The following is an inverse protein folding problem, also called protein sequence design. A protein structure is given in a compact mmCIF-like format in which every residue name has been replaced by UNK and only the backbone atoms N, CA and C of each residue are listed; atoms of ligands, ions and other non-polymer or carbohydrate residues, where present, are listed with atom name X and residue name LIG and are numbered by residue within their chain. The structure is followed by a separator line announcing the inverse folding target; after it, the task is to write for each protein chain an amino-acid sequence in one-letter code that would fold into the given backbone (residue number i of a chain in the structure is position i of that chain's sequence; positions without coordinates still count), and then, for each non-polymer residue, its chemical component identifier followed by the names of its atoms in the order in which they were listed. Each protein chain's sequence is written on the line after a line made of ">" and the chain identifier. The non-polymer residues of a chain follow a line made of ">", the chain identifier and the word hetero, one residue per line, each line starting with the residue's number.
data_IF_845814544227
#
_entry.id   IF_845814544227
#
_cell.length_a   1.000
_cell.length_b   1.000
_cell.length_c   1.000
_cell.angle_alpha   90.00
_cell.angle_beta   90.00
_cell.angle_gamma   90.00
#
_symmetry.space_group_name_H-M   'P 1'
#
loop_
_entity.id
_entity.type
_entity.pdbx_description
1 polymer ?
#
# COMPACT_ATOMS: atom_id res chain seq x y z
N UNK A 1 -63.52 9.88 27.48
CA UNK A 1 -63.52 11.12 27.55
C UNK A 1 -64.35 11.86 27.33
N UNK A 2 -64.54 12.58 25.61
CA UNK A 2 -65.46 13.06 25.35
C UNK A 2 -66.52 12.30 25.12
N UNK A 3 -66.75 11.01 25.07
CA UNK A 3 -68.11 10.57 24.71
C UNK A 3 -68.97 10.44 26.48
N UNK A 4 -68.13 10.49 27.36
CA UNK A 4 -68.67 10.66 28.97
C UNK A 4 -69.42 12.09 29.11
N UNK A 5 -68.39 12.76 28.02
CA UNK A 5 -69.04 14.57 28.49
C UNK A 5 -70.14 14.56 27.74
N UNK A 6 -69.98 14.01 26.48
CA UNK A 6 -71.73 14.24 25.80
C UNK A 6 -72.49 13.52 26.59
N UNK A 7 -72.37 12.09 27.04
CA UNK A 7 -73.08 11.47 27.66
C UNK A 7 -73.69 12.07 28.71
N UNK A 8 -73.29 13.00 29.54
CA UNK A 8 -73.03 13.76 30.45
C UNK A 8 -73.78 14.67 30.14
N UNK A 9 -73.60 15.51 29.54
CA UNK A 9 -74.61 16.56 28.74
C UNK A 9 -76.00 16.42 27.90
N UNK A 10 -75.95 15.34 27.47
CA UNK A 10 -77.54 14.99 27.17
C UNK A 10 -78.57 14.30 27.99
N UNK A 11 -77.65 13.70 28.79
CA UNK A 11 -78.88 12.82 30.24
C UNK A 11 -78.59 14.15 31.22
N UNK A 12 -78.09 14.99 31.42
CA UNK A 12 -78.64 16.18 32.12
C UNK A 12 -79.40 17.24 31.33
N UNK A 13 -79.71 17.17 29.59
CA UNK A 13 -80.42 18.58 29.62
C UNK A 13 -79.27 19.43 29.55
N UNK A 14 -77.94 19.34 29.57
CA UNK A 14 -77.13 20.97 29.62
C UNK A 14 -77.27 21.84 28.90
N UNK A 15 -77.60 21.35 27.25
CA UNK A 15 -77.54 22.07 26.33
C UNK A 15 -79.38 22.49 25.76
N UNK A 16 -79.48 23.11 24.96
CA UNK A 16 -81.04 23.33 24.74
C UNK A 16 -80.65 23.21 23.23
N UNK A 17 -82.42 23.27 22.41
CA UNK A 17 -81.87 22.76 20.75
C UNK A 17 -81.49 24.14 19.98
N UNK A 18 -80.98 24.85 20.72
CA UNK A 18 -79.83 26.23 19.75
C UNK A 18 -78.50 25.67 20.29
N UNK A 19 -77.80 24.78 20.91
CA UNK A 19 -76.49 24.29 21.67
C UNK A 19 -76.06 25.51 22.73
N UNK A 20 -77.03 26.06 23.18
CA UNK A 20 -76.79 27.26 24.52
C UNK A 20 -76.92 26.04 25.87
N UNK A 21 -75.75 26.61 26.70
CA UNK A 21 -76.15 25.70 28.37
C UNK A 21 -77.07 26.19 28.84
N UNK A 22 -77.77 25.60 29.56
CA UNK A 22 -79.08 25.99 30.55
C UNK A 22 -78.90 25.61 31.88
N UNK A 23 -78.72 26.61 32.44
CA UNK A 23 -78.24 27.04 33.94
C UNK A 23 -78.77 25.89 34.95
N UNK A 24 -79.89 25.83 34.89
CA UNK A 24 -80.78 24.94 35.73
C UNK A 24 -80.69 23.74 35.84
N UNK A 25 -79.85 23.04 34.09
CA UNK A 25 -79.17 21.61 34.19
C UNK A 25 -77.67 21.72 34.77
N UNK A 26 -77.21 22.91 34.73
CA UNK A 26 -75.51 22.61 35.20
C UNK A 26 -75.68 22.65 36.59
N UNK A 27 -76.31 22.97 36.69
CA UNK A 27 -76.30 23.18 38.62
C UNK A 27 -77.01 21.77 39.05
N UNK A 28 -77.58 21.00 38.30
CA UNK A 28 -77.98 19.47 38.93
C UNK A 28 -76.48 19.16 39.37
N UNK A 29 -76.91 18.32 40.59
CA UNK A 29 -75.73 17.14 41.18
C UNK A 29 -76.33 15.89 41.35
N UNK A 30 -77.54 15.32 40.84
CA UNK A 30 -77.98 14.40 40.97
C UNK A 30 -77.61 13.09 39.85
N UNK A 31 -77.73 14.07 38.71
CA UNK A 31 -76.84 13.21 37.18
C UNK A 31 -75.67 13.12 37.16
N UNK A 32 -74.92 13.40 37.40
CA UNK A 32 -73.61 13.50 37.76
C UNK A 32 -73.01 12.20 39.01
N UNK A 33 -73.90 12.76 39.72
CA UNK A 33 -73.30 11.45 41.12
C UNK A 33 -74.19 10.23 40.98
N UNK A 34 -75.17 9.71 39.70
CA UNK A 34 -75.73 8.64 39.31
C UNK A 34 -74.47 8.42 38.18
N UNK A 35 -74.81 8.86 37.29
CA UNK A 35 -73.45 8.45 36.26
C UNK A 35 -72.57 7.96 36.77
N UNK A 36 -71.81 8.97 37.16
CA UNK A 36 -69.64 8.27 37.39
C UNK A 36 -69.95 7.83 38.73
N UNK A 37 -70.79 7.75 39.98
CA UNK A 37 -70.43 7.15 40.91
C UNK A 37 -71.65 5.85 41.03
N UNK A 38 -72.98 5.58 41.04
CA UNK A 38 -73.86 4.39 40.56
C UNK A 38 -73.62 3.76 39.43
N UNK A 39 -73.21 3.96 38.59
CA UNK A 39 -73.28 3.40 37.41
C UNK A 39 -71.63 3.58 37.11
N UNK A 40 -70.94 3.20 37.78
CA UNK A 40 -69.29 3.02 38.08
C UNK A 40 -68.36 3.59 37.20
N UNK A 41 -69.25 4.40 36.24
CA UNK A 41 -68.54 5.42 35.05
C UNK A 41 -67.11 5.87 35.48
N UNK A 42 -67.05 6.75 36.90
CA UNK A 42 -65.42 6.98 37.41
C UNK A 42 -64.98 5.96 37.85
N UNK A 43 -65.30 5.12 37.95
CA UNK A 43 -64.42 4.04 38.40
C UNK A 43 -63.40 3.56 36.93
N UNK A 44 -64.49 2.83 36.21
CA UNK A 44 -64.15 2.91 34.76
C UNK A 44 -62.97 3.96 34.05
N UNK A 45 -63.11 5.20 34.36
CA UNK A 45 -62.62 6.67 33.77
C UNK A 45 -61.28 6.29 35.03
N UNK A 46 -61.44 5.69 36.30
CA UNK A 46 -59.84 6.08 37.07
C UNK A 46 -59.11 5.42 36.31
N UNK A 47 -59.70 4.09 36.42
CA UNK A 47 -58.86 2.97 35.70
C UNK A 47 -58.03 3.09 34.55
N UNK A 48 -58.33 3.84 33.57
CA UNK A 48 -57.79 4.71 32.37
C UNK A 48 -57.17 5.41 32.21
N UNK A 49 -57.49 6.29 33.09
CA UNK A 49 -56.96 8.12 33.79
C UNK A 49 -55.52 7.41 34.11
N UNK A 50 -55.42 6.34 34.91
CA UNK A 50 -53.93 6.10 35.35
C UNK A 50 -53.11 4.95 34.37
N UNK A 51 -54.16 4.35 33.39
CA UNK A 51 -53.25 3.11 33.06
C UNK A 51 -52.42 3.72 31.79
N UNK A 52 -53.10 5.25 31.19
CA UNK A 52 -52.58 5.61 30.20
C UNK A 52 -50.58 6.17 30.73
N UNK A 53 -50.95 7.10 31.66
CA UNK A 53 -49.41 7.40 32.03
C UNK A 53 -48.41 6.23 32.42
N UNK A 54 -48.73 5.27 32.88
CA UNK A 54 -47.89 4.14 32.90
C UNK A 54 -47.56 3.39 31.60
N UNK A 55 -48.78 3.07 30.75
CA UNK A 55 -48.07 2.59 29.37
C UNK A 55 -47.35 3.92 28.55
N UNK A 56 -47.26 4.80 28.88
CA UNK A 56 -46.89 6.04 28.43
C UNK A 56 -44.98 5.68 28.49
N UNK A 57 -45.04 5.72 29.89
CA UNK A 57 -43.88 5.24 30.64
C UNK A 57 -43.20 3.86 30.35
N UNK A 58 -44.00 2.83 30.06
CA UNK A 58 -43.63 1.65 29.63
C UNK A 58 -43.04 1.24 28.22
N UNK A 59 -43.88 2.44 27.50
CA UNK A 59 -43.34 3.01 25.71
C UNK A 59 -41.81 3.68 25.67
N UNK A 60 -41.92 4.63 26.74
CA UNK A 60 -40.56 5.08 26.76
C UNK A 60 -39.25 4.21 27.26
N UNK A 61 -39.81 3.46 28.41
CA UNK A 61 -38.79 3.05 28.76
C UNK A 61 -37.88 1.26 27.99
N UNK A 62 -39.40 1.02 26.73
CA UNK A 62 -38.77 0.39 25.85
C UNK A 62 -38.04 0.29 24.53
N UNK A 63 -37.78 1.71 24.71
CA UNK A 63 -36.86 2.84 23.62
C UNK A 63 -35.82 3.65 24.46
N UNK A 64 -35.30 3.05 25.63
CA UNK A 64 -33.75 3.34 26.39
C UNK A 64 -34.39 4.53 27.13
N UNK A 65 -35.61 5.10 26.91
CA UNK A 65 -36.12 6.57 28.08
C UNK A 65 -36.41 6.36 29.36
N UNK A 66 -35.57 5.58 29.77
CA UNK A 66 -36.01 4.77 31.45
C UNK A 66 -36.30 6.16 32.86
N UNK A 67 -35.80 7.02 32.62
CA UNK A 67 -35.60 8.09 33.65
C UNK A 67 -36.80 9.07 33.37
N UNK A 68 -37.73 9.13 32.47
CA UNK A 68 -39.30 9.82 31.88
C UNK A 68 -39.94 8.72 32.57
N UNK A 69 -40.98 9.55 33.99
CA UNK A 69 -42.32 8.79 34.00
C UNK A 69 -43.20 10.10 34.76
N UNK A 70 -44.75 9.25 34.31
CA UNK A 70 -45.36 10.33 34.58
C UNK A 70 -46.61 10.19 35.90
N UNK A 71 -47.36 10.61 36.43
CA UNK A 71 -47.66 10.99 37.78
C UNK A 71 -49.08 10.16 37.04
N UNK A 72 -49.71 9.29 38.39
CA UNK A 72 -50.90 8.97 38.30
C UNK A 72 -51.97 10.45 37.87
N UNK A 73 -53.07 10.28 36.73
CA UNK A 73 -54.06 11.83 36.12
C UNK A 73 -55.44 11.77 37.58
N UNK A 74 -55.49 10.18 37.92
CA UNK A 74 -56.91 10.54 38.77
C UNK A 74 -56.63 9.83 40.37
N UNK A 75 -56.50 10.73 40.93
CA UNK A 75 -55.99 10.17 42.47
C UNK A 75 -57.52 10.22 43.99
N UNK A 76 -56.93 9.71 44.90
CA UNK A 76 -57.93 9.65 45.36
C UNK A 76 -57.51 10.81 46.34
N UNK A 77 -58.62 11.53 47.17
CA UNK A 77 -58.04 12.38 48.12
C UNK A 77 -57.10 12.65 49.14
N UNK A 78 -56.57 11.69 49.64
CA UNK A 78 -55.22 10.98 50.45
C UNK A 78 -54.04 11.23 49.57
N UNK A 79 -53.94 10.87 48.25
CA UNK A 79 -53.29 11.72 47.77
C UNK A 79 -52.84 13.01 46.58
N UNK A 80 -53.94 13.83 47.28
CA UNK A 80 -53.85 15.10 46.65
C UNK A 80 -53.57 15.79 47.95
N UNK A 81 -52.64 16.80 47.75
CA UNK A 81 -51.82 17.55 49.06
C UNK A 81 -52.77 18.41 49.76
N UNK A 82 -53.65 19.28 48.81
CA UNK A 82 -54.82 20.22 49.24
C UNK A 82 -55.60 19.46 50.58
N UNK A 83 -55.99 18.12 50.10
CA UNK A 83 -56.65 17.22 51.24
C UNK A 83 -55.95 16.00 51.87
N UNK A 84 -55.13 16.20 51.89
CA UNK A 84 -54.07 14.89 52.84
C UNK A 84 -54.16 15.15 54.15
N UNK A 85 -54.37 16.50 54.62
CA UNK A 85 -54.44 16.28 56.05
C UNK A 85 -56.12 16.75 56.49
N UNK A 86 -56.90 16.67 55.49
CA UNK A 86 -58.32 16.44 55.62
C UNK A 86 -58.94 15.62 56.47
N UNK A 87 -59.29 15.68 57.85
CA UNK A 87 -60.05 14.42 58.21
C UNK A 87 -60.80 13.76 57.18
N UNK A 88 -62.02 15.10 57.08
CA UNK A 88 -63.02 14.28 56.65
C UNK A 88 -63.22 13.96 54.76
N UNK A 89 -62.14 15.11 54.31
CA UNK A 89 -61.51 14.52 52.79
C UNK A 89 -61.15 13.56 52.21
N UNK A 90 -59.95 13.03 53.04
CA UNK A 90 -58.56 12.79 52.85
C UNK A 90 -59.19 10.87 52.45
N UNK A 91 -60.08 10.62 53.17
CA UNK A 91 -60.58 9.04 52.85
C UNK A 91 -61.59 9.10 51.67
N UNK A 92 -61.90 10.21 50.68
CA UNK A 92 -62.80 10.10 49.68
C UNK A 92 -62.10 9.38 48.40
N UNK A 93 -62.24 8.01 47.67
CA UNK A 93 -62.22 8.00 46.66
C UNK A 93 -62.38 8.86 45.26
N UNK A 94 -61.74 8.71 44.92
CA UNK A 94 -61.92 9.42 43.09
C UNK A 94 -62.80 10.08 43.02
N UNK A 95 -64.13 9.08 42.85
CA UNK A 95 -65.01 9.02 42.31
C UNK A 95 -65.94 9.72 43.40
N UNK A 96 -65.96 9.78 44.79
CA UNK A 96 -66.62 9.86 45.54
C UNK A 96 -66.38 11.70 45.45
N UNK A 97 -64.73 12.05 45.93
CA UNK A 97 -63.96 13.23 45.61
C UNK A 97 -65.00 14.02 44.72
N UNK A 98 -65.49 13.55 43.29
CA UNK A 98 -65.06 14.47 42.35
C UNK A 98 -66.33 14.44 41.43
N UNK A 99 -67.46 13.28 42.07
CA UNK A 99 -68.80 12.89 41.07
C UNK A 99 -69.86 13.38 41.96
N UNK A 100 -69.43 12.96 43.41
CA UNK A 100 -70.84 13.13 44.66
C UNK A 100 -71.11 14.30 44.60
N UNK A 101 -72.31 14.41 44.46
CA UNK A 101 -73.21 16.07 44.97
C UNK A 101 -72.47 17.18 43.61
N UNK A 102 -71.98 16.85 42.75
CA UNK A 102 -71.27 18.06 42.13
C UNK A 102 -71.80 18.09 40.82
N UNK A 103 -71.82 19.60 40.76
CA UNK A 103 -72.85 19.72 39.63
C UNK A 103 -72.42 19.46 38.01
N UNK A 104 -73.10 19.16 37.48
CA UNK A 104 -73.19 18.87 35.73
C UNK A 104 -71.77 19.94 35.07
N UNK A 105 -72.11 21.02 35.29
CA UNK A 105 -71.12 22.12 35.13
C UNK A 105 -69.62 22.31 35.49
N UNK A 106 -69.24 21.55 36.50
CA UNK A 106 -68.30 21.53 37.18
C UNK A 106 -67.35 20.44 36.84
N UNK A 107 -68.56 18.92 36.75
CA UNK A 107 -68.00 17.72 36.19
C UNK A 107 -67.65 17.69 34.36
N UNK A 108 -68.00 18.70 33.32
CA UNK A 108 -67.57 18.84 32.40
C UNK A 108 -65.85 19.86 32.72
N UNK A 109 -65.98 20.55 33.47
CA UNK A 109 -64.72 21.11 33.55
C UNK A 109 -64.12 20.59 34.04
N UNK A 110 -64.15 19.56 34.80
CA UNK A 110 -63.33 18.30 35.52
C UNK A 110 -62.64 17.59 34.13
N UNK A 111 -63.77 17.03 33.83
CA UNK A 111 -63.25 16.09 32.58
C UNK A 111 -62.41 16.51 31.26
N UNK A 112 -63.17 18.24 31.37
CA UNK A 112 -61.88 18.59 30.50
C UNK A 112 -60.85 19.23 30.96
N UNK A 113 -60.21 19.48 32.49
CA UNK A 113 -59.08 19.36 32.79
C UNK A 113 -58.28 17.95 32.46
N UNK A 114 -58.92 16.45 32.98
CA UNK A 114 -58.60 15.11 32.85
C UNK A 114 -57.89 15.22 30.91
N UNK A 115 -58.82 15.58 30.21
CA UNK A 115 -58.56 15.85 28.44
C UNK A 115 -57.29 16.69 28.88
N UNK A 116 -57.07 17.60 29.28
CA UNK A 116 -55.77 18.20 29.22
C UNK A 116 -54.21 17.80 29.72
N UNK A 117 -54.85 17.24 30.66
CA UNK A 117 -53.28 16.79 31.43
C UNK A 117 -53.20 14.59 30.85
N UNK A 118 -54.09 14.65 29.92
CA UNK A 118 -53.25 13.31 28.97
C UNK A 118 -52.93 14.25 28.16
N UNK A 119 -53.59 15.15 27.27
CA UNK A 119 -52.76 15.70 26.15
C UNK A 119 -51.13 16.59 26.99
N UNK A 120 -51.24 16.81 27.48
CA UNK A 120 -49.93 17.40 28.59
C UNK A 120 -48.49 15.92 28.27
N UNK A 121 -48.94 14.74 29.42
CA UNK A 121 -48.33 13.86 29.16
C UNK A 121 -48.77 13.43 27.53
N UNK A 122 -49.06 13.06 26.73
CA UNK A 122 -48.84 12.84 25.52
C UNK A 122 -47.44 14.10 24.57
N UNK A 123 -47.96 14.93 25.03
CA UNK A 123 -46.95 15.88 24.30
C UNK A 123 -45.33 16.17 25.35
N UNK A 124 -45.53 16.22 26.35
CA UNK A 124 -44.00 15.34 26.67
C UNK A 124 -43.17 14.20 26.61
N UNK A 125 -44.30 13.27 26.42
CA UNK A 125 -43.55 12.10 25.56
C UNK A 125 -43.12 12.05 24.08
N UNK A 126 -43.73 12.61 23.69
CA UNK A 126 -43.70 13.22 22.11
C UNK A 126 -42.43 14.01 22.13
N UNK A 127 -42.15 15.21 22.57
CA UNK A 127 -41.30 15.82 23.16
C UNK A 127 -39.53 15.00 23.48
N UNK A 128 -39.67 14.16 24.43
CA UNK A 128 -38.82 13.55 24.75
C UNK A 128 -38.39 12.21 23.42
N UNK A 129 -39.33 11.21 23.09
CA UNK A 129 -39.30 10.75 21.99
C UNK A 129 -38.62 11.92 20.64
N UNK A 130 -38.95 13.16 20.13
CA UNK A 130 -38.07 13.89 19.36
C UNK A 130 -36.96 14.02 19.41
N UNK A 131 -36.52 14.31 20.96
CA UNK A 131 -35.11 14.84 21.79
C UNK A 131 -34.25 13.52 21.62
N UNK A 132 -35.18 12.46 21.58
CA UNK A 132 -33.78 11.26 21.66
C UNK A 132 -33.90 10.93 20.55
N UNK A 133 -34.67 11.13 19.28
CA UNK A 133 -34.15 11.07 18.10
C UNK A 133 -33.55 12.10 17.46
N UNK A 134 -32.85 12.73 18.49
CA UNK A 134 -31.99 14.21 18.32
C UNK A 134 -31.14 14.07 17.10
N UNK A 135 -30.91 14.23 16.29
CA UNK A 135 -30.11 14.56 14.84
C UNK A 135 -29.15 13.33 14.69
N UNK A 136 -29.92 12.54 13.73
CA UNK A 136 -28.75 11.21 12.57
C UNK A 136 -27.77 12.63 12.19
N UNK A 137 -27.12 13.37 12.85
CA UNK A 137 -26.01 13.83 11.96
C UNK A 137 -24.84 13.65 12.35
N UNK A 138 -24.41 13.14 11.04
CA UNK A 138 -22.95 12.87 10.71
C UNK A 138 -22.28 13.87 11.25
N UNK A 139 -21.31 13.84 11.94
CA UNK A 139 -21.13 14.54 12.73
C UNK A 139 -19.52 14.61 12.49
N UNK A 140 -19.84 15.36 10.97
CA UNK A 140 -18.32 15.65 10.43
C UNK A 140 -16.75 15.74 10.83
N UNK A 141 -16.40 15.67 12.54
CA UNK A 141 -15.53 16.24 13.57
C UNK A 141 -14.12 16.13 13.09
N UNK A 142 -13.74 14.86 12.50
CA UNK A 142 -12.21 14.50 11.44
C UNK A 142 -12.43 14.82 10.37
N UNK A 143 -11.52 15.87 9.98
CA UNK A 143 -11.01 16.23 9.18
C UNK A 143 -9.42 16.66 8.56
N UNK A 144 -9.39 15.99 7.23
CA UNK A 144 -8.02 15.83 6.94
C UNK A 144 -7.56 16.40 5.33
N UNK A 145 -6.65 17.13 5.42
CA UNK A 145 -6.55 17.63 3.95
C UNK A 145 -5.85 16.56 3.07
N UNK A 146 -6.17 16.22 2.02
CA UNK A 146 -5.77 15.00 0.85
C UNK A 146 -5.83 15.53 -0.47
N UNK A 147 -4.68 15.20 -1.31
CA UNK A 147 -4.43 15.67 -2.52
C UNK A 147 -4.82 14.13 -3.36
N UNK A 148 -5.71 14.19 -4.44
CA UNK A 148 -5.62 13.08 -5.54
C UNK A 148 -4.93 13.70 -6.54
N UNK A 149 -3.85 13.26 -6.84
CA UNK A 149 -2.87 13.56 -8.11
C UNK A 149 -3.45 12.40 -9.52
N UNK A 150 -3.28 12.95 -10.57
CA UNK A 150 -3.34 12.39 -11.97
C UNK A 150 -2.33 11.06 -12.03
N UNK A 151 -1.50 11.69 -11.51
CA UNK A 151 -0.03 10.63 -11.20
C UNK A 151 1.25 11.34 -10.47
N UNK A 152 1.56 10.50 -9.83
CA UNK A 152 2.79 10.62 -8.74
C UNK A 152 3.69 10.27 -9.58
N UNK A 153 4.17 10.41 -10.59
CA UNK A 153 5.39 10.81 -11.59
C UNK A 153 5.08 11.63 -12.38
N UNK A 154 5.92 12.42 -12.24
CA UNK A 154 5.90 13.32 -13.44
C UNK A 154 7.36 13.97 -14.15
N UNK A 155 7.09 14.21 -15.58
CA UNK A 155 8.28 14.32 -16.17
C UNK A 155 8.80 15.85 -15.59
N UNK A 156 10.42 16.12 -15.57
CA UNK A 156 10.94 17.39 -15.40
C UNK A 156 9.95 18.19 -16.87
N UNK A 157 9.79 19.34 -16.49
CA UNK A 157 9.57 20.02 -17.31
C UNK A 157 7.84 20.28 -17.72
N UNK A 158 7.06 19.44 -17.63
CA UNK A 158 5.61 18.89 -17.52
C UNK A 158 4.58 19.53 -16.40
N UNK A 159 3.53 19.74 -16.62
CA UNK A 159 2.46 19.87 -15.60
C UNK A 159 2.50 18.51 -14.21
N UNK A 160 2.09 19.21 -13.49
CA UNK A 160 1.70 18.58 -11.83
C UNK A 160 -0.06 18.68 -11.84
N UNK A 161 -0.70 17.66 -12.47
CA UNK A 161 -2.33 17.66 -12.09
C UNK A 161 -2.60 16.88 -10.99
N UNK A 162 -3.69 18.13 -10.11
CA UNK A 162 -4.02 17.12 -9.01
C UNK A 162 -4.95 18.33 -8.31
N UNK A 163 -5.78 17.07 -7.69
CA UNK A 163 -7.08 17.90 -6.87
C UNK A 163 -7.05 17.80 -5.57
N UNK A 164 -7.08 19.08 -4.76
CA UNK A 164 -7.10 19.25 -3.02
C UNK A 164 -8.30 19.27 -2.51
N UNK A 165 -8.56 18.43 -1.44
CA UNK A 165 -9.84 18.52 -1.15
C UNK A 165 -9.82 18.10 0.71
N UNK A 166 -10.60 18.90 1.27
CA UNK A 166 -10.88 18.41 3.17
C UNK A 166 -11.38 17.17 2.68
N UNK A 167 -10.83 15.69 3.53
CA UNK A 167 -11.97 14.94 3.84
C UNK A 167 -12.23 15.12 4.91
N UNK A 168 -13.36 13.94 5.06
CA UNK A 168 -14.02 14.45 6.65
C UNK A 168 -14.59 13.07 7.09
N UNK A 169 -14.35 12.70 8.15
CA UNK A 169 -15.24 11.51 8.87
C UNK A 169 -15.57 11.64 10.16
N UNK A 170 -16.56 10.97 10.45
CA UNK A 170 -17.09 11.20 12.22
C UNK A 170 -16.43 9.94 13.14
N UNK A 171 -16.09 10.21 13.99
CA UNK A 171 -15.70 10.20 15.14
C UNK A 171 -16.29 8.68 15.80
N UNK A 172 -17.83 8.96 15.89
CA UNK A 172 -18.85 8.42 16.56
C UNK A 172 -19.29 7.58 15.22
N UNK A 173 -18.69 7.21 13.80
CA UNK A 173 -19.60 6.64 12.73
C UNK A 173 -18.35 5.49 12.22
N UNK A 174 -18.62 4.29 12.41
CA UNK A 174 -17.46 2.76 12.39
C UNK A 174 -17.90 2.09 10.66
N UNK A 175 -17.42 3.40 10.05
CA UNK A 175 -18.17 2.59 8.34
C UNK A 175 -17.06 1.43 7.71
N UNK A 176 -18.41 0.59 7.27
CA UNK A 176 -17.25 -0.90 6.66
C UNK A 176 -16.79 -0.92 5.04
N UNK A 177 -15.23 -0.76 5.12
CA UNK A 177 -15.00 -0.58 3.90
C UNK A 177 -14.20 -1.94 3.30
N UNK A 178 -14.46 -2.17 2.03
CA UNK A 178 -14.26 -3.56 1.28
C UNK A 178 -13.32 -3.21 0.02
N UNK A 179 -12.36 -3.48 -0.66
CA UNK A 179 -11.78 -3.34 -1.58
C UNK A 179 -11.54 -4.75 -2.44
N UNK A 180 -12.19 -5.25 -3.37
CA UNK A 180 -11.96 -6.33 -4.63
C UNK A 180 -11.79 -7.38 -4.16
N UNK A 181 -12.89 -7.67 -3.70
CA UNK A 181 -13.12 -9.13 -3.00
C UNK A 181 -12.00 -9.62 -1.69
N UNK A 182 -11.21 -8.83 -1.18
CA UNK A 182 -9.74 -8.89 -0.63
C UNK A 182 -10.24 -8.89 1.25
N UNK A 183 -11.84 -8.92 0.81
CA UNK A 183 -12.68 -8.79 2.12
C UNK A 183 -12.50 -7.01 3.35
N UNK A 184 -12.34 -7.25 4.21
CA UNK A 184 -12.96 -5.94 4.97
C UNK A 184 -11.20 -5.21 5.58
N UNK A 185 -11.05 -3.59 4.97
CA UNK A 185 -10.16 -2.90 4.75
C UNK A 185 -10.02 -1.96 6.67
N UNK A 186 -9.07 -2.30 7.07
CA UNK A 186 -8.71 -1.58 8.58
C UNK A 186 -9.08 -0.09 8.11
N UNK A 187 -9.75 0.28 9.00
CA UNK A 187 -10.31 1.92 9.41
C UNK A 187 -9.39 1.87 10.44
N UNK A 188 -8.66 3.43 10.32
CA UNK A 188 -8.32 4.02 11.29
C UNK A 188 -9.12 5.83 11.02
N UNK A 189 -9.44 6.02 12.06
CA UNK A 189 -9.99 7.61 11.78
C UNK A 189 -11.18 7.89 11.09
N UNK A 190 -11.62 6.72 10.97
CA UNK A 190 -12.94 6.65 9.29
C UNK A 190 -12.23 6.50 7.86
N UNK A 191 -10.82 6.86 8.07
CA UNK A 191 -10.01 6.37 6.71
C UNK A 191 -9.64 4.75 6.57
N UNK A 192 -9.91 4.19 5.65
CA UNK A 192 -9.31 2.87 5.52
C UNK A 192 -7.72 3.27 4.69
N UNK A 193 -7.56 2.18 5.15
CA UNK A 193 -5.60 1.72 4.49
C UNK A 193 -5.81 0.27 4.10
N UNK A 194 -4.83 0.81 2.80
CA UNK A 194 -5.06 -0.33 1.99
C UNK A 194 -3.24 -0.67 1.92
N UNK A 195 -3.14 -1.89 1.35
CA UNK A 195 -1.62 -2.08 1.43
C UNK A 195 -1.33 -3.80 0.59
N UNK A 196 -1.17 -3.69 -0.36
CA UNK A 196 -0.71 -5.08 -0.97
C UNK A 196 0.25 -5.42 -2.18
N UNK A 197 1.01 -6.32 -2.13
CA UNK A 197 1.82 -6.40 -3.60
C UNK A 197 1.33 -6.25 -4.77
N UNK A 198 1.65 -5.80 -5.53
CA UNK A 198 0.93 -5.84 -7.44
C UNK A 198 1.55 -7.18 -8.17
N UNK A 199 0.70 -7.81 -8.49
CA UNK A 199 1.96 -9.42 -8.99
C UNK A 199 1.63 -8.30 -11.01
N UNK A 200 3.35 -9.12 -11.67
CA UNK A 200 3.00 -8.86 -13.19
C UNK A 200 1.46 -9.00 -13.68
N UNK A 201 0.92 -8.26 -14.78
CA UNK A 201 0.17 -8.16 -15.39
C UNK A 201 -0.01 -8.82 -16.86
N UNK A 202 -1.03 -9.67 -17.15
CA UNK A 202 -1.22 -10.36 -18.21
C UNK A 202 -0.71 -10.05 -19.57
N UNK A 203 -0.87 -8.85 -19.60
CA UNK A 203 -0.45 -7.99 -20.63
C UNK A 203 -0.02 -6.78 -20.26
N UNK A 204 0.55 -5.90 -21.06
CA UNK A 204 1.57 -4.80 -21.24
C UNK A 204 0.46 -4.00 -22.49
N UNK A 205 0.39 -2.55 -22.42
CA UNK A 205 0.74 -1.80 -23.57
C UNK A 205 2.21 -1.16 -24.39
N UNK A 206 1.97 -0.91 -25.63
CA UNK A 206 3.04 -0.65 -26.29
C UNK A 206 3.98 0.65 -25.67
N UNK A 207 3.35 0.86 -24.75
CA UNK A 207 4.30 2.08 -23.56
C UNK A 207 4.86 0.74 -22.10
N UNK A 208 4.51 -0.36 -22.31
CA UNK A 208 4.80 -1.37 -21.20
C UNK A 208 3.96 -0.86 -19.83
N UNK A 209 2.73 -0.40 -20.26
CA UNK A 209 1.89 -0.03 -18.93
C UNK A 209 0.51 -1.43 -19.29
N UNK A 210 0.29 -1.71 -17.74
CA UNK A 210 -1.01 -2.23 -17.71
C UNK A 210 -2.35 -1.33 -16.95
N UNK A 211 -3.38 -1.44 -17.54
CA UNK A 211 -4.12 -0.41 -16.76
C UNK A 211 -4.56 -1.55 -15.87
N UNK A 212 -4.83 -0.99 -14.70
CA UNK A 212 -5.46 -2.18 -13.50
C UNK A 212 -6.80 -1.31 -12.73
N UNK A 213 -8.29 -1.23 -12.33
CA UNK A 213 -9.06 -1.04 -11.52
C UNK A 213 -9.03 -1.51 -10.28
N UNK A 214 -8.85 -1.09 -9.18
CA UNK A 214 -9.49 -1.57 -8.19
C UNK A 214 -11.01 -0.73 -7.73
N UNK A 215 -11.66 -1.74 -7.50
CA UNK A 215 -12.56 -1.80 -7.05
C UNK A 215 -13.30 -1.93 -5.51
N UNK A 216 -14.42 -0.94 -4.77
CA UNK A 216 -14.72 -1.20 -3.47
C UNK A 216 -15.62 -0.66 -3.30
N UNK A 217 -16.40 -0.99 -1.47
CA UNK A 217 -17.63 0.16 -1.59
C UNK A 217 -16.92 0.36 0.45
N UNK A 218 -17.81 1.52 0.40
CA UNK A 218 -17.48 1.60 1.65
C UNK A 218 -19.16 1.87 2.41
N UNK A 219 -19.33 1.22 3.37
CA UNK A 219 -20.69 1.20 3.81
C UNK A 219 -21.14 2.06 5.31
N UNK A 220 -21.76 3.22 5.30
CA UNK A 220 -22.09 4.20 6.08
C UNK A 220 -23.42 4.54 6.76
N UNK A 221 -23.66 5.00 7.51
CA UNK A 221 -24.74 5.04 8.18
C UNK A 221 -24.97 6.16 7.84
N UNK A 222 -25.73 7.31 7.12
CA UNK A 222 -25.92 8.36 6.70
C UNK A 222 -27.88 9.08 7.30
N UNK A 223 -27.78 9.62 8.36
CA UNK A 223 -29.61 9.83 8.26
C UNK A 223 -30.19 9.01 8.65
N UNK A 224 -29.67 7.68 9.21
CA UNK A 224 -30.32 6.35 9.63
C UNK A 224 -30.13 5.35 8.68
N UNK A 225 -30.08 5.58 7.50
CA UNK A 225 -29.72 4.80 6.80
C UNK A 225 -28.44 4.43 6.41
N UNK A 226 -28.31 2.66 5.92
CA UNK A 226 -27.28 2.35 5.35
C UNK A 226 -26.93 2.44 4.50
N UNK A 227 -25.82 3.78 3.86
CA UNK A 227 -25.70 3.92 2.29
C UNK A 227 -24.20 3.27 2.07
N UNK A 228 -24.16 2.97 0.46
CA UNK A 228 -23.07 2.05 -0.05
C UNK A 228 -22.53 3.29 -0.99
N UNK A 229 -21.66 3.52 -0.85
CA UNK A 229 -20.53 4.50 -1.59
C UNK A 229 -19.71 3.39 -2.25
N UNK A 230 -19.70 3.59 -3.63
CA UNK A 230 -18.84 2.86 -4.58
C UNK A 230 -17.59 3.40 -4.34
N UNK A 231 -16.57 2.88 -4.73
CA UNK A 231 -15.35 3.19 -4.53
C UNK A 231 -14.66 2.47 -6.47
N UNK A 232 -13.95 3.58 -7.02
CA UNK A 232 -13.31 2.79 -8.33
C UNK A 232 -11.86 3.98 -8.28
N UNK A 233 -11.03 3.07 -8.57
CA UNK A 233 -9.62 4.02 -8.40
C UNK A 233 -8.83 2.79 -9.62
N UNK A 234 -8.27 3.58 -11.07
CA UNK A 234 -7.71 3.25 -11.84
C UNK A 234 -6.10 3.55 -11.55
N UNK A 235 -5.33 2.52 -11.23
CA UNK A 235 -3.51 2.52 -11.57
C UNK A 235 -3.14 2.20 -12.81
N UNK A 236 -1.88 2.42 -12.33
CA UNK A 236 -0.99 1.79 -13.99
C UNK A 236 0.22 1.02 -13.34
N UNK A 237 0.23 -0.45 -13.91
CA UNK A 237 1.22 -1.14 -13.66
C UNK A 237 2.60 -1.42 -14.83
N UNK A 238 3.58 -1.34 -14.55
CA UNK A 238 4.78 -0.90 -15.35
C UNK A 238 5.48 -2.15 -15.63
N UNK A 239 5.53 -2.14 -16.30
CA UNK A 239 6.81 -3.83 -17.12
C UNK A 239 7.98 -3.87 -16.37
N UNK A 240 8.20 -4.72 -15.79
CA UNK A 240 9.80 -4.44 -15.38
C UNK A 240 10.77 -4.55 -16.43
N UNK A 241 11.56 -4.07 -16.69
CA UNK A 241 12.18 -3.95 -18.08
C UNK A 241 13.63 -4.26 -17.70
N UNK A 242 14.24 -5.57 -17.61
CA UNK A 242 15.65 -4.88 -17.77
C UNK A 242 16.67 -4.44 -18.44
N UNK A 243 17.33 -3.48 -17.92
CA UNK A 243 18.27 -2.61 -19.10
C UNK A 243 20.29 -3.43 -18.35
N UNK A 244 20.52 -3.85 -19.29
CA UNK A 244 21.74 -4.34 -18.89
C UNK A 244 23.04 -3.23 -19.78
N UNK A 245 23.78 -2.72 -19.03
CA UNK A 245 24.71 -1.53 -19.29
C UNK A 245 25.80 -2.26 -18.78
N UNK A 246 27.11 -2.51 -19.97
CA UNK A 246 28.61 -2.95 -20.11
C UNK A 246 29.20 -2.24 -20.83
N UNK A 247 30.45 -2.56 -20.70
CA UNK A 247 31.50 -1.81 -21.53
C UNK A 247 31.99 -3.17 -22.76
N UNK A 248 32.15 -4.10 -22.36
CA UNK A 248 31.65 -5.37 -23.40
C UNK A 248 29.95 -5.46 -23.89
N UNK A 249 29.54 -4.79 -24.64
CA UNK A 249 28.45 -5.06 -25.76
C UNK A 249 27.95 -6.43 -25.89
N UNK A 250 27.27 -7.14 -25.93
CA UNK A 250 27.07 -8.57 -25.98
C UNK A 250 27.47 -9.68 -25.72
N UNK A 251 28.89 -9.88 -25.35
CA UNK A 251 29.49 -11.36 -24.85
C UNK A 251 30.47 -10.92 -23.73
N UNK A 252 30.68 -12.03 -23.09
CA UNK A 252 31.46 -12.00 -22.04
C UNK A 252 32.77 -13.34 -21.78
N UNK A 253 33.30 -12.14 -21.37
CA UNK A 253 35.05 -13.00 -21.70
C UNK A 253 34.82 -13.67 -20.50
N UNK A 254 35.41 -15.21 -21.14
CA UNK A 254 35.83 -16.56 -20.56
C UNK A 254 36.45 -16.31 -19.19
N UNK A 255 36.07 -16.86 -17.77
CA UNK A 255 37.16 -16.68 -16.84
C UNK A 255 37.59 -15.36 -16.48
N UNK A 256 36.89 -14.20 -17.02
CA UNK A 256 37.45 -13.01 -16.55
C UNK A 256 36.49 -12.57 -15.45
N UNK A 257 36.76 -11.35 -14.45
CA UNK A 257 35.51 -10.48 -14.42
C UNK A 257 34.91 -9.40 -15.01
N UNK A 258 33.75 -9.84 -15.71
CA UNK A 258 32.79 -8.99 -16.72
C UNK A 258 31.97 -7.92 -15.61
N UNK A 259 32.14 -6.85 -15.51
CA UNK A 259 31.55 -5.66 -14.73
C UNK A 259 30.02 -5.31 -15.59
N UNK A 260 28.90 -5.57 -14.94
CA UNK A 260 27.68 -5.18 -15.62
C UNK A 260 26.97 -4.10 -14.24
N UNK A 261 25.96 -3.47 -15.23
CA UNK A 261 25.43 -2.85 -14.79
C UNK A 261 23.59 -3.58 -14.91
N UNK A 262 23.02 -3.91 -13.91
CA UNK A 262 21.82 -3.90 -14.28
C UNK A 262 20.75 -3.46 -13.59
N UNK A 263 19.46 -2.98 -14.63
CA UNK A 263 18.91 -1.96 -14.17
C UNK A 263 17.77 -2.30 -14.67
N UNK A 264 16.56 -2.22 -13.32
CA UNK A 264 14.71 -2.50 -14.02
C UNK A 264 14.37 -0.73 -13.53
N UNK A 265 14.61 0.17 -14.61
CA UNK A 265 13.80 1.34 -13.97
C UNK A 265 12.92 2.06 -13.49
N UNK A 266 11.75 0.78 -13.87
CA UNK A 266 9.97 1.23 -13.71
C UNK A 266 10.15 0.60 -11.43
N UNK A 267 10.99 -0.13 -11.32
CA UNK A 267 11.01 -0.43 -9.57
C UNK A 267 11.84 1.02 -9.30
N UNK A 268 12.88 1.92 -9.91
CA UNK A 268 13.65 2.86 -9.05
C UNK A 268 14.03 2.65 -7.43
N UNK A 269 13.94 3.15 -6.07
CA UNK A 269 14.30 3.02 -5.09
C UNK A 269 13.88 1.85 -4.31
N UNK A 270 12.86 0.95 -4.95
CA UNK A 270 11.89 0.05 -4.80
C UNK A 270 13.13 -1.42 -5.22
N UNK A 271 14.05 -1.24 -6.66
CA UNK A 271 14.77 -1.99 -6.96
C UNK A 271 15.89 -3.07 -5.61
N UNK A 272 15.77 -3.97 -5.69
CA UNK A 272 16.32 -5.03 -4.46
C UNK A 272 16.73 -6.35 -5.08
N UNK A 273 17.87 -6.05 -6.16
CA UNK A 273 18.65 -7.29 -6.67
C UNK A 273 19.14 -8.51 -6.27
N UNK A 274 18.87 -9.38 -6.83
CA UNK A 274 19.02 -10.78 -6.64
C UNK A 274 19.53 -11.68 -8.14
N UNK A 275 20.49 -11.41 -8.42
CA UNK A 275 21.39 -12.58 -9.88
C UNK A 275 21.69 -13.93 -9.25
N UNK A 276 20.94 -14.89 -10.04
CA UNK A 276 21.63 -16.54 -9.88
C UNK A 276 21.77 -16.78 -11.45
N UNK A 277 23.15 -16.83 -11.56
CA UNK A 277 23.96 -17.11 -12.49
C UNK A 277 23.70 -18.83 -13.51
N UNK A 278 23.51 -19.12 -14.23
CA UNK A 278 23.94 -20.63 -15.16
C UNK A 278 25.31 -20.24 -15.69
N UNK A 279 26.39 -21.36 -15.75
CA UNK A 279 27.38 -21.47 -16.38
C UNK A 279 28.28 -20.11 -16.51
N UNK A 280 28.17 -19.75 -14.94
CA UNK A 280 29.47 -18.94 -14.41
C UNK A 280 29.17 -18.70 -13.04
N UNK A 281 29.66 -17.30 -12.09
CA UNK A 281 29.39 -17.28 -11.23
C UNK A 281 29.33 -15.47 -10.89
N UNK A 282 28.57 -15.29 -10.07
CA UNK A 282 28.15 -13.74 -9.38
C UNK A 282 29.53 -13.16 -8.33
N UNK A 283 29.71 -12.09 -8.66
CA UNK A 283 30.29 -11.21 -7.56
C UNK A 283 29.19 -9.66 -7.49
N UNK A 284 28.73 -9.92 -6.34
CA UNK A 284 27.77 -8.70 -6.05
C UNK A 284 28.88 -7.27 -5.69
N UNK A 285 28.34 -6.00 -6.50
CA UNK A 285 28.73 -4.81 -6.76
C UNK A 285 28.46 -3.90 -5.56
N UNK A 286 29.33 -2.97 -5.31
CA UNK A 286 29.49 -2.23 -3.90
C UNK A 286 27.63 -1.58 -3.77
N UNK A 287 26.44 -0.84 -5.25
CA UNK A 287 26.12 -0.71 -5.25
C UNK A 287 24.32 -1.66 -5.82
N UNK A 288 23.11 -1.45 -6.04
CA UNK A 288 22.22 -2.38 -6.42
C UNK A 288 22.41 -1.75 -7.83
N UNK A 289 22.10 -3.36 -8.64
CA UNK A 289 22.42 -3.58 -9.91
C UNK A 289 23.85 -3.99 -10.69
N UNK A 290 24.98 -3.42 -9.75
CA UNK A 290 26.68 -3.52 -10.04
C UNK A 290 26.59 -4.95 -9.40
N UNK A 291 26.86 -6.45 -10.56
CA UNK A 291 27.76 -6.98 -10.45
C UNK A 291 28.67 -7.47 -11.15
N UNK A 292 29.53 -7.96 -11.03
CA UNK A 292 30.53 -8.47 -11.46
C UNK A 292 30.10 -10.22 -12.03
N UNK A 293 30.33 -10.53 -13.32
CA UNK A 293 30.12 -12.23 -13.98
C UNK A 293 31.29 -12.55 -13.88
N UNK A 294 31.62 -13.89 -13.74
CA UNK A 294 32.80 -14.66 -14.33
C UNK A 294 31.85 -15.89 -15.02
N UNK A 295 32.03 -15.47 -16.45
CA UNK A 295 31.29 -16.74 -17.00
C UNK A 295 32.75 -17.92 -17.11
N UNK A 296 31.85 -19.00 -17.35
CA UNK A 296 32.85 -20.90 -17.68
C UNK A 296 33.27 -20.28 -18.55
N UNK A 297 34.10 -21.63 -19.38
CA UNK A 297 35.21 -21.66 -20.02
C UNK A 297 34.42 -21.32 -21.86
N UNK A 298 32.94 -21.53 -22.22
CA UNK A 298 31.76 -21.61 -23.40
C UNK A 298 30.85 -21.94 -23.30
N UNK A 299 30.01 -21.44 -23.98
CA UNK A 299 28.83 -21.25 -24.53
C UNK A 299 27.94 -20.20 -24.25
N UNK A 300 26.79 -19.97 -23.00
CA UNK A 300 25.49 -19.03 -23.17
C UNK A 300 26.11 -18.76 -21.11
N UNK A 301 25.91 -17.75 -20.49
CA UNK A 301 25.50 -17.31 -19.22
C UNK A 301 24.09 -16.72 -19.34
N UNK A 302 23.60 -17.58 -18.40
CA UNK A 302 22.18 -16.75 -18.21
C UNK A 302 21.88 -16.39 -16.91
N UNK A 303 21.87 -14.81 -17.00
CA UNK A 303 21.36 -13.65 -14.95
C UNK A 303 19.91 -14.14 -15.14
N UNK A 304 19.35 -14.70 -13.98
CA UNK A 304 18.08 -14.55 -13.47
C UNK A 304 18.21 -13.38 -12.54
N UNK A 305 17.09 -12.31 -12.84
CA UNK A 305 17.24 -11.52 -12.53
C UNK A 305 15.99 -11.47 -10.99
N UNK A 306 16.23 -11.07 -10.32
CA UNK A 306 15.16 -10.95 -9.05
C UNK A 306 15.36 -9.88 -8.52
N UNK A 307 13.71 -8.96 -7.83
CA UNK A 307 13.91 -8.65 -6.93
C UNK A 307 12.58 -8.60 -5.79
N UNK A 308 13.18 -8.66 -4.65
CA UNK A 308 12.02 -8.12 -3.42
C UNK A 308 11.28 -9.31 -3.64
N UNK A 309 11.98 -10.53 -4.10
CA UNK A 309 11.37 -11.97 -3.88
C UNK A 309 10.44 -12.75 -5.14
N UNK A 310 10.30 -11.73 -6.34
CA UNK A 310 9.87 -11.59 -7.51
C UNK A 310 11.14 -11.76 -8.54
N UNK A 311 10.82 -12.97 -9.84
CA UNK A 311 11.50 -13.22 -10.33
C UNK A 311 10.96 -12.00 -11.91
N UNK A 312 12.02 -11.15 -12.42
CA UNK A 312 11.69 -10.20 -13.17
C UNK A 312 11.53 -11.06 -14.57
N UNK A 313 12.89 -11.88 -14.34
CA UNK A 313 13.41 -11.92 -16.17
C UNK A 313 14.83 -12.93 -16.01
N UNK A 314 15.30 -13.01 -17.44
CA UNK A 314 16.57 -13.66 -17.61
C UNK A 314 17.68 -13.04 -18.28
N UNK A 315 18.63 -12.58 -18.08
CA UNK A 315 19.50 -12.06 -19.82
C UNK A 315 20.49 -13.23 -19.63
N UNK A 316 20.79 -13.06 -20.82
CA UNK A 316 21.70 -14.44 -21.73
C UNK A 316 22.48 -13.77 -22.36
N UNK A 317 23.71 -13.78 -22.32
CA UNK A 317 24.84 -13.86 -23.35
C UNK A 317 25.94 -14.98 -23.61
N UNK A 318 26.77 -14.56 -25.20
CA UNK A 318 27.70 -15.57 -25.36
C UNK A 318 28.90 -14.93 -24.63
N UNK A 319 29.69 -16.69 -24.67
CA UNK A 319 30.80 -16.59 -23.43
C UNK A 319 31.90 -16.34 -24.59
N UNK A 320 32.68 -15.53 -25.05
CA UNK A 320 33.53 -14.72 -25.93
C UNK A 320 35.34 -15.59 -24.86
N UNK A 321 36.17 -16.44 -25.37
CA UNK A 321 37.05 -16.63 -25.49
C UNK A 321 37.67 -15.37 -25.55
N UNK A 322 39.33 -15.54 -24.05
CA UNK A 322 40.32 -14.14 -24.37
C UNK A 322 41.40 -14.18 -25.62
N UNK A 323 40.77 -12.97 -25.97
CA UNK A 323 42.04 -12.68 -27.29
C UNK A 323 43.56 -13.29 -26.91
N UNK A 324 44.16 -13.94 -27.79
CA UNK A 324 45.60 -14.56 -27.72
C UNK A 324 46.04 -12.88 -27.86
N UNK A 325 47.32 -13.05 -27.00
CA UNK A 325 48.01 -11.97 -26.67
C UNK A 325 49.12 -11.87 -28.28
N UNK A 326 49.75 -10.78 -28.73
CA UNK A 326 50.39 -10.09 -29.49
C UNK A 326 51.60 -10.35 -28.60
N UNK A 327 52.55 -11.18 -29.37
CA UNK A 327 54.28 -11.06 -28.88
C UNK A 327 55.13 -10.04 -29.56
N UNK A 328 55.87 -9.28 -28.91
CA UNK A 328 56.63 -8.37 -29.04
C UNK A 328 58.08 -8.31 -28.45
N UNK A 329 58.86 -7.98 -29.11
CA UNK A 329 60.19 -8.04 -28.73
C UNK A 329 60.61 -6.47 -28.46
N UNK A 330 60.83 -6.55 -27.15
CA UNK A 330 61.08 -4.96 -26.84
C UNK A 330 63.09 -4.83 -25.90
N UNK A 331 63.58 -3.50 -26.71
CA UNK A 331 64.76 -3.21 -26.10
C UNK A 331 65.04 -3.20 -24.30
N UNK A 332 66.14 -2.81 -23.82
CA UNK A 332 66.50 -2.58 -22.57
C UNK A 332 65.43 -1.29 -22.00
N UNK A 333 65.47 -0.47 -22.69
CA UNK A 333 64.75 0.97 -22.81
C UNK A 333 63.25 0.47 -22.57
N UNK A 334 62.57 -0.30 -23.04
CA UNK A 334 60.97 -0.61 -23.18
C UNK A 334 60.16 -0.69 -24.72
N UNK A 335 61.21 0.24 -25.66
CA UNK A 335 61.06 0.47 -26.76
C UNK A 335 61.00 -1.06 -27.70
N UNK A 336 59.55 -1.00 -28.69
CA UNK A 336 59.71 -2.26 -30.16
C UNK A 336 60.71 -2.14 -30.58
N UNK A 337 61.30 -3.40 -31.29
CA UNK A 337 62.65 -3.35 -31.95
C UNK A 337 61.80 -3.25 -33.63
N UNK A 338 62.26 -2.86 -34.22
CA UNK A 338 62.13 -2.93 -35.68
C UNK A 338 63.01 -4.44 -35.91
N UNK A 339 62.11 -5.22 -36.19
CA UNK A 339 62.34 -6.55 -36.67
C UNK A 339 62.42 -6.26 -38.61
N UNK A 340 62.65 -5.00 -38.94
CA UNK A 340 63.08 -5.09 -40.67
C UNK A 340 64.49 -4.71 -41.18
N UNK A 341 65.19 -4.46 -39.44
CA UNK A 341 66.60 -4.07 -39.28
C UNK A 341 67.66 -4.70 -38.82
N UNK A 342 68.83 -4.94 -39.35
CA UNK A 342 69.64 -5.25 -38.47
C UNK A 342 69.83 -4.72 -37.59
N UNK A 343 69.63 -5.28 -35.92
CA UNK A 343 70.41 -4.99 -34.57
C UNK A 343 71.44 -5.17 -34.32
N UNK A 344 72.42 -4.30 -33.35
CA UNK A 344 73.73 -4.25 -32.97
C UNK A 344 73.47 -5.30 -31.73
N UNK A 345 74.76 -6.00 -31.84
CA UNK A 345 74.86 -6.67 -30.34
C UNK A 345 74.42 -5.76 -29.21
N UNK A 346 74.97 -5.06 -28.94
CA UNK A 346 74.44 -4.38 -27.60
C UNK A 346 73.33 -3.88 -27.41
N UNK A 347 71.95 -3.78 -28.39
CA UNK A 347 71.00 -3.15 -27.92
C UNK A 347 70.42 -5.26 -27.86
N UNK A 348 70.77 -6.07 -28.10
CA UNK A 348 70.28 -7.74 -28.17
C UNK A 348 70.34 -8.11 -27.25
N UNK A 349 71.81 -7.79 -26.35
CA UNK A 349 71.96 -7.72 -24.83
C UNK A 349 70.89 -8.00 -23.89
N UNK A 350 69.97 -6.55 -24.24
CA UNK A 350 68.56 -5.66 -22.97
C UNK A 350 67.23 -6.59 -23.73
N UNK A 351 67.82 -7.15 -24.89
CA UNK A 351 66.00 -7.93 -25.18
C UNK A 351 65.09 -7.90 -24.37
N UNK A 352 64.16 -8.09 -23.93
CA UNK A 352 62.86 -8.62 -23.30
C UNK A 352 61.75 -9.51 -24.39
N UNK A 353 61.41 -10.26 -24.16
CA UNK A 353 60.24 -10.80 -25.04
C UNK A 353 58.44 -10.79 -24.49
N UNK A 354 58.11 -9.91 -24.78
CA UNK A 354 56.51 -9.62 -24.36
C UNK A 354 55.48 -9.98 -24.60
N UNK A 355 54.43 -10.17 -23.59
CA UNK A 355 52.89 -10.44 -24.15
C UNK A 355 52.08 -9.37 -24.04
N UNK A 356 51.73 -8.54 -25.39
CA UNK A 356 50.74 -7.26 -24.61
C UNK A 356 49.45 -8.16 -25.28
N UNK A 357 48.68 -7.51 -24.29
CA UNK A 357 46.95 -8.12 -24.46
C UNK A 357 46.44 -7.12 -25.87
N UNK A 358 45.49 -7.91 -26.55
CA UNK A 358 44.77 -6.66 -27.41
C UNK A 358 44.40 -5.65 -26.73
N UNK A 359 44.26 -4.58 -27.87
CA UNK A 359 43.90 -2.88 -27.19
C UNK A 359 42.83 -3.08 -26.13
N UNK A 360 41.53 -3.72 -27.00
CA UNK A 360 40.22 -3.61 -26.61
C UNK A 360 39.78 -4.70 -25.44
N UNK A 361 40.76 -5.53 -25.23
CA UNK A 361 40.51 -6.63 -24.40
C UNK A 361 41.77 -6.10 -23.03
N UNK A 362 42.74 -4.84 -22.91
CA UNK A 362 43.08 -4.62 -22.53
C UNK A 362 43.04 -3.86 -22.00
N UNK A 363 41.94 -2.41 -22.49
CA UNK A 363 40.91 -1.67 -21.77
C UNK A 363 39.83 -2.18 -20.90
N UNK A 364 38.89 -2.99 -21.68
CA UNK A 364 37.91 -3.36 -20.96
C UNK A 364 37.95 -4.59 -19.89
N UNK A 365 38.87 -5.15 -19.92
CA UNK A 365 39.23 -6.22 -18.93
C UNK A 365 40.73 -6.01 -18.08
N UNK A 366 41.07 -4.38 -17.75
CA UNK A 366 42.29 -4.18 -17.39
C UNK A 366 42.92 -5.34 -16.21
N UNK A 367 41.94 -6.08 -15.16
CA UNK A 367 42.63 -6.87 -14.16
C UNK A 367 42.67 -7.87 -14.82
N UNK A 368 42.31 -8.70 -16.18
CA UNK A 368 42.33 -10.43 -16.30
C UNK A 368 43.40 -9.96 -17.80
N UNK A 369 43.99 -8.49 -18.05
CA UNK A 369 44.66 -8.88 -19.32
C UNK A 369 46.44 -8.96 -19.17
N UNK A 370 46.60 -9.14 -18.06
CA UNK A 370 48.23 -9.28 -17.47
C UNK A 370 49.12 -10.78 -18.31
N UNK A 371 49.83 -10.34 -19.29
CA UNK A 371 49.93 -11.83 -20.09
C UNK A 371 51.99 -11.58 -20.04
N UNK A 372 52.67 -12.73 -19.68
CA UNK A 372 53.89 -12.89 -19.39
C UNK A 372 54.07 -13.94 -20.36
N UNK A 373 55.47 -13.81 -21.32
CA UNK A 373 55.59 -15.52 -21.85
C UNK A 373 56.73 -16.22 -20.74
N UNK A 374 56.06 -17.46 -20.73
CA UNK A 374 56.38 -18.19 -19.93
C UNK A 374 57.27 -19.50 -19.93
N UNK A 375 57.36 -19.65 -21.53
CA UNK A 375 58.01 -20.50 -22.36
C UNK A 375 58.23 -20.52 -23.89
N UNK A 376 59.13 -20.80 -23.96
CA UNK A 376 59.92 -20.47 -25.02
C UNK A 376 61.58 -20.74 -25.06
N UNK A 377 62.10 -20.83 -26.35
CA UNK A 377 63.85 -20.65 -26.76
C UNK A 377 64.55 -19.33 -27.95
N UNK A 378 65.30 -18.54 -27.20
CA UNK A 378 66.22 -18.16 -28.08
C UNK A 378 67.26 -18.85 -28.89
N UNK A 379 66.84 -18.97 -30.47
CA UNK A 379 68.33 -20.01 -31.25
C UNK A 379 68.65 -18.95 -31.99
N UNK A 380 70.49 -18.55 -31.70
CA UNK A 380 71.44 -18.20 -32.81
C UNK A 380 71.34 -19.36 -34.27
N UNK A 381 70.80 -18.23 -35.14
CA UNK A 381 70.75 -19.24 -36.35
C UNK A 381 72.32 -18.90 -37.13
N UNK A 382 72.98 -19.32 -37.78
CA UNK A 382 73.94 -19.51 -38.55
C UNK A 382 73.90 -19.84 -40.11
N UNK A 383 73.43 -18.94 -40.80
CA UNK A 383 73.55 -19.77 -42.45
C UNK A 383 72.02 -20.72 -42.07
N UNK A 384 70.68 -20.94 -41.31
CA UNK A 384 69.95 -21.89 -41.24
C UNK A 384 70.17 -23.18 -39.92
N UNK A 385 71.45 -22.84 -39.69
CA UNK A 385 71.55 -24.26 -39.01
C UNK A 385 71.73 -23.59 -37.15
N UNK A 386 71.05 -23.79 -36.47
CA UNK A 386 71.39 -24.05 -35.06
C UNK A 386 72.48 -24.03 -34.45
N UNK A 387 73.42 -22.65 -33.90
CA UNK A 387 74.16 -22.75 -33.42
C UNK A 387 74.48 -22.87 -31.43
N UNK A 388 73.43 -22.09 -31.02
CA UNK A 388 73.10 -22.31 -29.74
C UNK A 388 71.82 -21.61 -29.22
N UNK A 389 71.30 -22.13 -28.17
CA UNK A 389 69.99 -22.25 -27.59
C UNK A 389 70.00 -21.87 -26.02
N UNK A 390 69.08 -21.25 -25.84
CA UNK A 390 68.90 -20.40 -24.05
C UNK A 390 67.83 -20.27 -24.13
N UNK A 391 66.48 -20.96 -22.92
CA UNK A 391 65.69 -20.58 -22.69
C UNK A 391 65.22 -19.12 -22.90
N UNK A 392 64.05 -18.67 -23.20
CA UNK A 392 63.20 -17.03 -22.95
C UNK A 392 63.26 -16.83 -21.45
N UNK A 393 63.67 -15.83 -21.16
CA UNK A 393 64.11 -15.26 -19.65
C UNK A 393 65.70 -15.75 -19.20
N UNK A 394 66.56 -16.81 -19.90
CA UNK A 394 67.90 -16.54 -19.39
C UNK A 394 68.55 -15.73 -20.01
N UNK A 395 69.74 -15.41 -19.24
CA UNK A 395 70.86 -14.39 -20.05
C UNK A 395 71.35 -14.40 -21.17
N UNK A 396 71.02 -13.83 -22.40
CA UNK A 396 71.86 -14.38 -23.93
C UNK A 396 73.34 -13.81 -23.77
N UNK A 397 73.55 -13.46 -23.06
CA UNK A 397 75.35 -13.52 -23.18
C UNK A 397 75.86 -14.35 -23.86
N UNK A 398 75.83 -15.82 -22.99
CA UNK A 398 76.37 -16.82 -24.05
C UNK A 398 76.04 -16.94 -25.82
N UNK A 399 74.52 -16.56 -25.93
CA UNK A 399 74.69 -16.62 -27.22
C UNK A 399 75.05 -15.53 -28.21
N UNK A 400 75.35 -14.44 -27.37
CA UNK A 400 75.68 -13.36 -28.31
C UNK A 400 77.32 -13.13 -28.07
N UNK A 401 77.87 -13.66 -27.41
CA UNK A 401 79.09 -13.52 -27.46
C UNK A 401 79.50 -15.12 -28.78
N UNK A 402 78.87 -15.75 -29.19
CA UNK A 402 79.34 -16.82 -30.39
C UNK A 402 78.63 -15.90 -31.73
N UNK A 403 77.63 -14.79 -31.57
CA UNK A 403 77.34 -14.09 -32.41
C UNK A 403 77.76 -13.26 -33.64
N UNK A 404 78.19 -13.47 -34.59
CA UNK A 404 78.64 -12.96 -35.71
C UNK A 404 77.60 -12.01 -36.55
N UNK A 405 78.67 -10.91 -37.59
CA UNK A 405 77.59 -9.84 -38.40
C UNK A 405 76.53 -11.10 -39.32
N UNK A 406 75.44 -10.94 -39.68
CA UNK A 406 74.48 -12.10 -40.60
C UNK A 406 73.87 -12.78 -39.73
N UNK A 407 74.44 -13.52 -38.42
CA UNK A 407 73.59 -14.82 -37.70
C UNK A 407 72.15 -13.64 -37.45
N UNK A 408 71.16 -14.35 -37.06
CA UNK A 408 69.92 -14.15 -36.97
C UNK A 408 69.84 -14.62 -35.47
N UNK A 409 69.11 -13.78 -34.96
CA UNK A 409 68.46 -14.64 -33.46
C UNK A 409 66.89 -14.68 -33.85
N UNK A 410 66.53 -15.94 -33.39
CA UNK A 410 65.47 -16.66 -33.47
C UNK A 410 64.57 -16.80 -31.86
N UNK A 411 63.28 -16.02 -31.69
CA UNK A 411 62.83 -16.19 -30.56
C UNK A 411 61.54 -16.61 -31.08
N UNK A 412 61.54 -18.32 -30.35
CA UNK A 412 60.42 -19.31 -30.66
C UNK A 412 60.03 -18.91 -29.03
N UNK A 413 58.85 -18.64 -28.88
CA UNK A 413 57.55 -18.72 -28.20
C UNK A 413 56.76 -19.81 -28.22
N UNK A 414 56.71 -20.36 -27.12
CA UNK A 414 55.82 -21.63 -27.03
C UNK A 414 54.57 -21.70 -26.05
N UNK A 415 54.74 -20.59 -25.07
CA UNK A 415 53.82 -20.63 -24.34
C UNK A 415 53.62 -19.48 -23.21
N UNK A 416 52.21 -18.35 -23.11
CA UNK A 416 52.37 -17.59 -22.71
C UNK A 416 51.51 -17.72 -21.61
N UNK A 417 51.56 -17.50 -20.67
CA UNK A 417 50.82 -17.16 -18.95
C UNK A 417 50.04 -15.82 -18.95
N UNK A 418 49.01 -16.37 -18.88
CA UNK A 418 47.64 -15.25 -18.39
C UNK A 418 47.51 -15.08 -16.77
N UNK A 419 47.55 -13.98 -16.10
CA UNK A 419 47.22 -13.85 -15.18
C UNK A 419 45.38 -13.32 -14.64
N UNK A 420 44.94 -14.16 -14.22
CA UNK A 420 43.43 -13.57 -14.01
C UNK A 420 42.84 -12.77 -12.59
N UNK A 421 41.96 -11.98 -12.38
CA UNK A 421 41.90 -10.99 -11.19
C UNK A 421 41.88 -11.81 -10.51
N UNK A 422 41.81 -13.14 -10.18
CA UNK A 422 41.94 -13.77 -8.90
C UNK A 422 43.62 -14.29 -8.37
N UNK A 423 44.55 -13.85 -9.44
CA UNK A 423 45.76 -13.90 -9.51
C UNK A 423 45.90 -15.12 -9.97
N UNK A 424 45.21 -16.38 -10.35
CA UNK A 424 45.30 -17.71 -10.94
C UNK A 424 46.29 -17.43 -12.25
N UNK A 425 47.07 -18.27 -12.21
CA UNK A 425 48.26 -18.35 -14.03
C UNK A 425 47.10 -19.46 -14.81
N UNK A 426 47.01 -19.13 -15.59
CA UNK A 426 46.46 -19.53 -16.72
C UNK A 426 47.48 -19.64 -18.15
N UNK A 427 47.89 -20.89 -18.30
CA UNK A 427 48.91 -21.18 -19.05
C UNK A 427 48.24 -21.95 -20.77
N UNK A 428 48.43 -20.97 -21.81
CA UNK A 428 48.05 -21.10 -22.70
C UNK A 428 49.08 -21.59 -23.82
N UNK A 429 49.10 -22.50 -24.92
CA UNK A 429 49.79 -22.52 -25.87
C UNK A 429 49.72 -21.37 -27.01
N UNK A 430 51.02 -20.86 -27.65
CA UNK A 430 51.04 -19.45 -28.42
C UNK A 430 52.43 -19.90 -28.78
N UNK A 431 52.23 -20.12 -30.50
CA UNK A 431 53.63 -20.94 -30.96
C UNK A 431 53.88 -19.40 -32.08
N UNK A 432 54.59 -18.79 -31.91
CA UNK A 432 54.94 -17.45 -32.58
C UNK A 432 56.70 -17.72 -32.90
N UNK A 433 56.86 -17.03 -33.92
CA UNK A 433 58.08 -17.38 -34.19
C UNK A 433 58.67 -15.79 -35.00
N UNK A 434 59.67 -15.13 -33.86
CA UNK A 434 60.55 -13.40 -34.31
C UNK A 434 61.88 -13.54 -35.09
N UNK A 435 61.91 -13.26 -36.06
CA UNK A 435 63.27 -13.49 -36.69
C UNK A 435 64.37 -12.03 -36.41
N UNK A 436 65.25 -12.14 -35.61
CA UNK A 436 65.79 -11.26 -35.57
C UNK A 436 67.40 -10.45 -35.99
N UNK A 437 67.49 -9.96 -37.28
CA UNK A 437 69.19 -10.10 -37.60
C UNK A 437 69.48 -9.12 -36.96
N UNK A 438 71.19 -9.75 -37.33
CA UNK A 438 72.48 -8.79 -35.92
C UNK A 438 73.02 -8.50 -37.15
N UNK A 439 73.36 -7.49 -37.41
CA UNK A 439 74.80 -6.91 -37.89
C UNK A 439 75.74 -6.13 -36.71
#
# INVERSE_FOLDING_TARGET
>A
MEELKQQLITQSNAKNEEGVFVNSALKNTEIAGNMFVNNGKGDEMKEKLNAYPTEISQILSGIGLSDISFKPIALDAKDIEIFANDREVKNKSFTNLNFVKSPVGAVIALLSQFQNEVLNIESEALTAITNSIGSFYFKADILEGKIAAVSNVVAAGTKFEADMFIASASSSAAPTMTLDGRGNVPVENGFGKIEFTVAPASSYDDKGLARQVLTGKIVTNVGGEDQVIPVEYEYFVAQPVIKVSSEVVQQLYADCANDLLIEVPALGNTYSPEFNITNGQSIKGNRPGQVTVIPGASGKVTIGVNSGGNKIGNVEFDIKPVPAPTIRVVGSNGTELDLSQAQPVNVLNGIKVVAKAEPTFARTMSKDSNFEVTGGELILLRSEVPRATVPIGSGMRSLLESARPGDDIVVRVTQVTRTNFRGNKINSEQREIIRIPIK
#
